data_IF_369276184653
#
_entry.id   IF_369276184653
#
_cell.length_a   1.000
_cell.length_b   1.000
_cell.length_c   1.000
_cell.angle_alpha   90.00
_cell.angle_beta   90.00
_cell.angle_gamma   90.00
#
_symmetry.space_group_name_H-M   'P 1'
#
loop_
_entity.id
_entity.type
_entity.pdbx_description
1 polymer ?
#
# COMPACT_ATOMS: atom_id res chain seq x y z
N UNK A 1 5.06 4.27 2.14
CA UNK A 1 3.56 4.14 1.02
C UNK A 1 3.83 3.58 -0.19
N UNK A 2 4.40 2.84 -0.69
CA UNK A 2 4.62 1.65 -1.71
C UNK A 2 5.05 0.45 -1.55
N UNK A 3 4.01 -1.04 -1.55
CA UNK A 3 4.57 -2.32 -1.11
C UNK A 3 5.28 -3.41 -1.79
N UNK A 4 4.73 -3.04 -3.18
CA UNK A 4 5.20 -4.47 -4.34
C UNK A 4 5.10 -3.46 -5.44
N UNK A 5 5.64 -3.98 -6.55
CA UNK A 5 6.00 -2.97 -7.91
C UNK A 5 5.55 -4.94 -8.69
N UNK A 6 5.07 -4.42 -9.73
CA UNK A 6 4.69 -5.40 -11.03
C UNK A 6 5.62 -5.18 -11.80
N UNK A 7 5.60 -5.84 -13.30
CA UNK A 7 5.80 -6.17 -14.12
C UNK A 7 4.71 -6.84 -14.95
N UNK A 8 3.93 -6.41 -16.01
CA UNK A 8 2.86 -7.02 -16.82
C UNK A 8 3.77 -8.36 -18.15
N UNK A 9 3.40 -9.46 -17.67
CA UNK A 9 4.38 -9.89 -18.56
C UNK A 9 2.91 -10.70 -19.75
N UNK A 10 3.01 -10.24 -21.30
CA UNK A 10 2.15 -9.87 -22.31
C UNK A 10 1.68 -11.40 -22.60
N UNK A 11 2.95 -12.35 -23.13
CA UNK A 11 3.10 -13.79 -22.63
C UNK A 11 2.21 -14.42 -21.91
N UNK A 12 1.94 -14.34 -20.57
CA UNK A 12 0.96 -15.03 -19.37
C UNK A 12 -0.08 -14.06 -19.44
N UNK A 13 -0.23 -12.88 -20.01
CA UNK A 13 -1.50 -12.04 -19.41
C UNK A 13 -1.51 -12.00 -17.82
N UNK A 14 -0.11 -11.69 -17.34
CA UNK A 14 -0.26 -12.09 -16.02
C UNK A 14 0.78 -10.48 -15.26
N UNK A 15 0.47 -10.23 -13.73
CA UNK A 15 1.38 -9.57 -12.99
C UNK A 15 3.07 -10.30 -12.67
N UNK A 16 3.91 -10.02 -12.61
CA UNK A 16 4.88 -10.78 -11.83
C UNK A 16 5.68 -9.82 -10.93
N UNK A 17 6.04 -9.98 -10.04
CA UNK A 17 6.72 -8.93 -8.63
C UNK A 17 7.76 -8.69 -9.30
N UNK A 18 8.18 -7.65 -9.07
CA UNK A 18 9.96 -7.07 -9.42
C UNK A 18 10.70 -7.08 -7.78
N UNK A 19 11.37 -7.54 -7.94
CA UNK A 19 12.21 -7.68 -6.25
C UNK A 19 12.80 -6.20 -6.38
N UNK A 20 12.65 -5.30 -7.11
CA UNK A 20 13.00 -3.99 -7.06
C UNK A 20 12.31 -2.96 -5.96
N UNK A 21 12.59 -2.23 -5.16
CA UNK A 21 11.77 -1.34 -4.87
C UNK A 21 11.65 0.13 -5.23
N UNK A 22 12.55 0.57 -6.36
CA UNK A 22 12.39 2.02 -7.24
C UNK A 22 11.86 1.68 -8.35
N UNK A 23 10.72 2.64 -8.70
CA UNK A 23 9.97 3.01 -9.84
C UNK A 23 11.15 3.12 -11.23
N UNK A 24 10.60 2.62 -12.47
CA UNK A 24 11.65 2.44 -13.18
C UNK A 24 10.55 2.72 -14.51
N UNK A 25 10.93 2.81 -15.68
CA UNK A 25 9.99 2.41 -17.27
C UNK A 25 9.55 1.04 -17.69
N UNK A 26 10.25 0.03 -16.21
CA UNK A 26 9.94 -1.31 -16.75
C UNK A 26 8.90 -1.82 -15.67
N UNK A 27 8.37 -0.37 -14.65
CA UNK A 27 7.26 -0.87 -13.87
C UNK A 27 5.72 -0.91 -14.62
N UNK A 28 4.95 -1.57 -14.52
CA UNK A 28 3.52 -1.82 -15.29
C UNK A 28 2.52 -1.75 -14.14
N UNK A 29 2.47 -2.18 -12.95
CA UNK A 29 1.51 -2.02 -11.48
C UNK A 29 2.42 -1.54 -10.25
N UNK A 30 2.03 -1.13 -9.14
CA UNK A 30 1.55 -1.15 -7.89
C UNK A 30 0.97 -1.52 -6.97
N UNK A 31 1.48 -2.13 -5.53
CA UNK A 31 0.22 -2.01 -4.36
C UNK A 31 0.67 -0.59 -3.45
N UNK A 32 0.13 0.09 -3.19
CA UNK A 32 -0.29 0.81 -1.75
C UNK A 32 -0.43 0.00 -0.50
N UNK A 33 0.45 0.77 1.00
CA UNK A 33 0.12 0.64 2.34
C UNK A 33 -1.45 0.59 2.32
N UNK A 34 -1.84 -0.61 3.21
CA UNK A 34 -3.17 -0.72 3.54
C UNK A 34 -3.93 1.00 4.11
N UNK A 35 -2.83 1.01 4.94
CA UNK A 35 -3.12 2.36 5.90
C UNK A 35 -3.27 3.74 5.10
N UNK A 36 -2.96 3.40 4.30
CA UNK A 36 -3.45 4.81 3.43
C UNK A 36 -4.91 4.52 2.74
N UNK A 37 -5.45 3.53 2.78
CA UNK A 37 -6.69 2.92 2.32
C UNK A 37 -7.89 3.21 3.55
N UNK A 38 -7.28 3.03 4.06
CA UNK A 38 -7.89 3.39 5.92
C UNK A 38 -8.05 4.95 6.02
N UNK A 39 -9.50 5.45 5.86
CA UNK A 39 -9.74 6.84 6.30
C UNK A 39 -9.43 7.39 8.12
N UNK A 40 -8.62 7.98 8.20
CA UNK A 40 -8.02 7.97 9.50
C UNK A 40 -9.18 8.93 9.96
N UNK A 41 -10.26 8.16 11.02
CA UNK A 41 -11.06 8.81 11.67
C UNK A 41 -10.26 9.76 12.26
N UNK A 42 -10.29 10.74 12.60
CA UNK A 42 -9.42 11.44 13.86
C UNK A 42 -9.52 10.59 14.83
N UNK A 43 -9.24 9.93 15.80
CA UNK A 43 -9.50 9.27 17.03
C UNK A 43 -10.13 10.18 17.66
N UNK A 44 -11.02 10.14 17.72
CA UNK A 44 -11.85 10.89 19.31
C UNK A 44 -10.82 10.84 20.06
N UNK A 45 -10.65 11.58 21.14
CA UNK A 45 -9.48 11.84 22.43
C UNK A 45 -10.64 10.62 23.36
N UNK A 46 -10.41 9.57 23.79
CA UNK A 46 -10.83 8.73 24.78
C UNK A 46 -10.90 9.32 25.55
N UNK A 47 -11.56 10.69 26.32
CA UNK A 47 -11.53 11.00 27.81
C UNK A 47 -11.16 9.72 28.77
N UNK A 48 -10.27 9.51 29.08
CA UNK A 48 -10.24 8.81 30.42
C UNK A 48 -10.96 9.21 31.83
N UNK A 49 -12.22 8.52 31.91
CA UNK A 49 -12.75 8.94 32.97
C UNK A 49 -11.90 8.59 34.04
N UNK A 50 -11.47 9.31 34.68
CA UNK A 50 -10.67 8.84 35.93
C UNK A 50 -11.57 8.57 36.71
N UNK A 51 -11.98 7.41 37.44
CA UNK A 51 -12.72 6.86 38.45
C UNK A 51 -11.59 6.82 39.31
N UNK A 52 -12.20 7.76 40.64
CA UNK A 52 -12.08 7.90 41.70
C UNK A 52 -11.69 6.99 42.83
#
# INVERSE_FOLDING_TARGET
>A
MIDKLYKYSSDRKQFNVIPAKTMSVSVDALTIHNHLWQAKRPAVPKKTQTRK
#
